data_IF_186682078031
#
_entry.id   IF_186682078031
#
_cell.length_a   1.000
_cell.length_b   1.000
_cell.length_c   1.000
_cell.angle_alpha   90.00
_cell.angle_beta   90.00
_cell.angle_gamma   90.00
#
_symmetry.space_group_name_H-M   'P 1'
#
loop_
_entity.id
_entity.type
_entity.pdbx_description
1 polymer ?
#
# COMPACT_ATOMS: atom_id res chain seq x y z
N UNK A 1 37.43 13.51 -29.80
CA UNK A 1 36.69 13.12 -28.56
C UNK A 1 35.49 13.50 -28.47
N UNK A 2 35.12 14.63 -28.90
CA UNK A 2 33.46 14.98 -29.12
C UNK A 2 32.53 14.41 -29.55
N UNK A 3 33.06 13.20 -31.23
CA UNK A 3 32.46 13.03 -31.41
C UNK A 3 31.56 11.20 -31.10
N UNK A 4 32.79 11.01 -30.19
CA UNK A 4 32.96 9.29 -29.41
C UNK A 4 31.60 10.43 -28.22
N UNK A 5 32.27 10.95 -27.81
CA UNK A 5 30.83 11.34 -26.31
C UNK A 5 29.68 11.23 -27.02
N UNK A 6 29.39 11.76 -27.92
CA UNK A 6 28.41 12.32 -28.91
C UNK A 6 27.34 10.54 -28.84
N UNK A 7 28.19 9.63 -29.73
CA UNK A 7 27.95 8.50 -29.94
C UNK A 7 27.74 7.69 -28.36
N UNK A 8 27.95 7.85 -27.72
CA UNK A 8 28.62 7.07 -26.18
C UNK A 8 26.72 7.29 -25.66
N UNK A 9 26.53 8.73 -25.93
CA UNK A 9 25.59 9.19 -25.18
C UNK A 9 24.25 8.87 -25.91
N UNK A 10 24.28 8.75 -27.08
CA UNK A 10 22.99 8.43 -28.00
C UNK A 10 22.89 7.15 -27.92
N UNK A 11 23.82 6.58 -27.44
CA UNK A 11 23.67 4.96 -27.43
C UNK A 11 23.10 4.52 -25.86
N UNK A 12 23.18 5.14 -24.74
CA UNK A 12 22.47 5.43 -23.40
C UNK A 12 21.76 5.84 -23.41
N UNK A 13 21.08 6.27 -24.20
CA UNK A 13 19.66 7.16 -24.35
C UNK A 13 19.04 6.14 -25.33
N UNK A 14 19.55 5.44 -26.43
CA UNK A 14 18.75 4.58 -27.07
C UNK A 14 18.35 3.66 -25.91
N UNK A 15 19.17 2.94 -24.99
CA UNK A 15 19.10 1.97 -24.08
C UNK A 15 18.41 2.42 -23.05
N UNK A 16 17.74 3.91 -22.15
CA UNK A 16 17.33 3.96 -21.54
C UNK A 16 15.09 4.14 -22.50
N UNK A 17 15.68 4.77 -23.81
CA UNK A 17 14.54 4.85 -24.28
C UNK A 17 13.93 3.06 -24.62
N UNK A 18 14.63 2.07 -24.81
CA UNK A 18 14.12 0.53 -24.82
C UNK A 18 14.09 0.14 -23.42
N UNK A 19 14.46 0.45 -22.44
CA UNK A 19 14.38 0.03 -21.20
C UNK A 19 12.42 0.60 -20.62
N UNK A 20 12.40 1.79 -20.94
CA UNK A 20 11.06 2.49 -20.71
C UNK A 20 10.01 1.87 -21.87
N UNK A 21 10.37 2.25 -23.16
CA UNK A 21 9.54 1.01 -23.82
C UNK A 21 9.00 -0.18 -23.74
N UNK A 22 9.97 -1.23 -22.63
CA UNK A 22 9.57 -2.43 -22.29
C UNK A 22 8.76 -2.49 -21.03
N UNK A 23 9.17 -1.35 -20.42
CA UNK A 23 8.68 -1.14 -18.66
C UNK A 23 7.12 -0.94 -19.08
N UNK A 24 6.99 -0.16 -19.86
CA UNK A 24 5.70 0.38 -20.74
C UNK A 24 4.49 -0.98 -21.39
N UNK A 25 5.50 -1.52 -22.19
CA UNK A 25 4.91 -2.70 -23.06
C UNK A 25 4.51 -4.29 -21.99
N UNK A 26 5.39 -3.88 -20.96
CA UNK A 26 5.04 -5.53 -19.58
C UNK A 26 3.63 -4.73 -19.40
N UNK A 27 3.73 -3.55 -19.00
CA UNK A 27 2.43 -3.17 -18.52
C UNK A 27 1.08 -2.78 -18.92
N UNK A 28 1.16 -2.88 -20.05
CA UNK A 28 0.26 -2.67 -21.01
C UNK A 28 0.19 -4.41 -21.05
N UNK A 29 0.99 -5.11 -21.28
CA UNK A 29 0.70 -6.89 -21.64
C UNK A 29 0.24 -7.45 -20.83
N UNK A 30 0.26 -7.34 -19.23
CA UNK A 30 -0.36 -7.44 -18.20
C UNK A 30 -1.53 -7.22 -17.89
N UNK A 31 -1.96 -5.58 -18.21
CA UNK A 31 -3.65 -4.97 -18.38
C UNK A 31 -4.39 -5.92 -19.49
N UNK A 32 -4.46 -5.91 -20.83
CA UNK A 32 -4.70 -6.80 -21.74
C UNK A 32 -4.66 -8.21 -21.07
N UNK A 33 -3.61 -8.59 -20.65
CA UNK A 33 -4.31 -10.02 -20.18
C UNK A 33 -4.87 -10.33 -18.96
N UNK A 34 -5.28 -9.31 -18.15
CA UNK A 34 -6.34 -9.64 -17.42
C UNK A 34 -7.93 -9.27 -17.51
N UNK A 35 -7.28 -8.01 -18.60
CA UNK A 35 -8.79 -7.94 -19.03
C UNK A 35 -9.40 -9.31 -19.70
N UNK A 36 -8.64 -9.96 -21.08
CA UNK A 36 -8.96 -11.01 -21.66
C UNK A 36 -9.53 -12.43 -20.77
N UNK A 37 -8.68 -12.56 -19.65
CA UNK A 37 -8.85 -13.68 -18.47
C UNK A 37 -10.13 -13.37 -17.55
N UNK A 38 -10.29 -12.69 -17.48
CA UNK A 38 -10.94 -12.00 -16.39
C UNK A 38 -12.15 -11.86 -16.71
N UNK A 39 -12.85 -11.01 -18.05
CA UNK A 39 -13.94 -10.55 -18.33
C UNK A 39 -14.59 -11.80 -18.85
N UNK A 40 -14.38 -13.22 -19.26
CA UNK A 40 -15.26 -14.15 -19.18
C UNK A 40 -16.17 -14.60 -18.07
N UNK A 41 -15.13 -14.62 -16.94
CA UNK A 41 -15.98 -15.02 -15.94
C UNK A 41 -17.10 -14.06 -15.36
N UNK A 42 -16.79 -12.58 -15.43
CA UNK A 42 -17.81 -11.70 -15.21
C UNK A 42 -19.06 -11.99 -15.77
N UNK A 43 -18.95 -12.24 -17.22
CA UNK A 43 -20.37 -12.54 -17.89
C UNK A 43 -20.74 -13.60 -17.84
N UNK A 44 -20.45 -14.57 -17.53
CA UNK A 44 -20.62 -15.39 -17.33
C UNK A 44 -21.83 -15.63 -15.55
N UNK A 45 -21.14 -15.22 -14.90
CA UNK A 45 -21.57 -14.83 -13.56
C UNK A 45 -22.45 -13.89 -13.19
N UNK A 46 -22.42 -12.74 -14.23
CA UNK A 46 -23.13 -11.27 -13.96
C UNK A 46 -22.07 -10.48 -13.39
N UNK A 47 -21.81 -9.23 -13.50
CA UNK A 47 -21.07 -8.20 -12.96
C UNK A 47 -22.03 -7.93 -11.57
N UNK A 48 -23.25 -7.54 -11.48
CA UNK A 48 -24.28 -7.30 -9.99
C UNK A 48 -23.80 -8.44 -9.31
N UNK A 49 -23.78 -9.92 -9.11
CA UNK A 49 -24.03 -10.65 -8.30
C UNK A 49 -22.32 -10.98 -8.11
N UNK A 50 -21.54 -10.62 -8.84
CA UNK A 50 -19.92 -11.41 -8.60
C UNK A 50 -19.50 -9.92 -7.78
N UNK A 51 -19.69 -8.56 -8.46
CA UNK A 51 -19.37 -7.37 -7.59
C UNK A 51 -20.06 -7.06 -5.78
N UNK A 52 -21.51 -7.52 -6.14
CA UNK A 52 -22.25 -7.00 -4.78
C UNK A 52 -22.74 -8.18 -4.27
N UNK A 53 -22.12 -10.06 -4.16
CA UNK A 53 -22.46 -10.86 -3.58
C UNK A 53 -21.92 -10.94 -2.69
N UNK A 54 -22.26 -11.60 -1.41
CA UNK A 54 -22.04 -12.03 -0.52
C UNK A 54 -20.97 -12.83 -0.07
N UNK A 55 -21.18 -14.39 -0.81
CA UNK A 55 -20.46 -15.78 -0.53
C UNK A 55 -19.82 -16.13 -1.32
N UNK A 56 -18.37 -16.27 -1.03
CA UNK A 56 -17.66 -17.18 -2.21
C UNK A 56 -17.70 -18.63 -1.41
N UNK A 57 -18.11 -19.31 -2.35
CA UNK A 57 -17.90 -20.64 -2.17
C UNK A 57 -17.51 -21.08 -3.84
N UNK A 58 -16.35 -21.11 -3.56
CA UNK A 58 -16.03 -21.69 -5.01
C UNK A 58 -15.74 -23.35 -5.95
N UNK A 59 -16.22 -23.88 -4.47
CA UNK A 59 -16.06 -25.61 -4.23
C UNK A 59 -17.33 -26.65 -4.10
N UNK A 60 -17.78 -25.55 -4.08
CA UNK A 60 -19.91 -25.92 -3.60
C UNK A 60 -20.34 -26.87 -4.97
N UNK A 61 -21.31 -27.95 -4.39
CA UNK A 61 -22.12 -28.18 -5.65
C UNK A 61 -22.85 -26.76 -6.36
N UNK A 62 -23.58 -26.07 -6.03
CA UNK A 62 -23.40 -24.72 -6.26
C UNK A 62 -22.62 -23.31 -6.24
N UNK A 63 -21.32 -23.29 -7.02
CA UNK A 63 -20.87 -22.37 -6.58
C UNK A 63 -21.07 -20.96 -6.95
N UNK A 64 -20.74 -20.34 -5.91
CA UNK A 64 -21.14 -18.91 -5.39
C UNK A 64 -19.59 -18.39 -5.71
N UNK A 65 -19.65 -16.76 -6.58
CA UNK A 65 -18.31 -16.24 -6.66
C UNK A 65 -19.10 -14.62 -6.30
N UNK A 66 -19.36 -14.60 -5.45
CA UNK A 66 -19.68 -13.17 -4.81
C UNK A 66 -18.47 -12.37 -3.91
N UNK A 67 -17.82 -11.55 -4.52
CA UNK A 67 -16.53 -10.45 -4.30
C UNK A 67 -16.91 -9.87 -2.62
N UNK A 68 -17.75 -9.12 -2.68
CA UNK A 68 -18.12 -7.58 -1.45
C UNK A 68 -17.16 -7.98 -0.28
N UNK A 69 -17.43 -9.34 0.40
CA UNK A 69 -17.13 -9.52 1.33
C UNK A 69 -15.24 -8.88 1.04
N UNK A 70 -14.36 -9.43 0.53
CA UNK A 70 -13.18 -9.02 -0.22
C UNK A 70 -12.90 -7.64 -0.55
N UNK A 71 -13.72 -6.92 -0.77
CA UNK A 71 -13.77 -5.73 -1.61
C UNK A 71 -13.79 -4.84 -0.27
N UNK A 72 -14.54 -5.10 0.70
CA UNK A 72 -15.03 -4.37 2.25
C UNK A 72 -13.44 -4.88 3.01
N UNK A 73 -13.51 -5.80 2.89
CA UNK A 73 -12.04 -6.53 3.83
C UNK A 73 -10.70 -5.42 3.50
N UNK A 74 -10.49 -5.31 2.31
CA UNK A 74 -9.69 -4.74 1.46
C UNK A 74 -9.67 -3.11 1.80
N UNK A 75 -10.86 -2.67 1.83
CA UNK A 75 -10.80 -1.15 1.96
C UNK A 75 -10.52 -0.98 3.50
N UNK A 76 -11.32 -1.68 4.01
CA UNK A 76 -11.42 -1.51 5.86
C UNK A 76 -10.09 -1.83 6.33
N UNK A 77 -9.15 -3.41 5.57
CA UNK A 77 -7.65 -3.56 6.26
C UNK A 77 -6.80 -1.93 5.92
N UNK A 78 -6.49 -1.60 4.36
CA UNK A 78 -5.97 -0.21 4.18
C UNK A 78 -6.12 0.57 4.92
N UNK A 79 -7.91 1.13 4.63
CA UNK A 79 -8.24 2.02 5.62
C UNK A 79 -7.47 2.15 7.16
N UNK A 80 -7.71 0.84 7.67
CA UNK A 80 -7.41 1.16 9.20
C UNK A 80 -5.66 0.83 8.96
N UNK A 81 -4.69 0.56 8.37
CA UNK A 81 -3.67 1.07 8.14
C UNK A 81 -3.34 2.37 8.09
N UNK A 82 -3.81 2.63 7.33
CA UNK A 82 -3.48 4.39 7.37
C UNK A 82 -3.87 5.28 8.09
N UNK A 83 -5.01 4.88 8.99
CA UNK A 83 -5.47 5.47 10.04
C UNK A 83 -4.37 5.25 11.16
N UNK A 84 -3.56 4.44 11.17
CA UNK A 84 -2.23 4.17 12.18
C UNK A 84 -0.96 4.74 11.48
N UNK A 85 -0.73 3.91 10.13
CA UNK A 85 0.02 3.83 9.99
C UNK A 85 0.62 5.57 9.31
N UNK A 86 0.25 6.11 8.97
CA UNK A 86 0.43 7.53 8.22
C UNK A 86 0.73 8.43 9.12
N UNK A 87 0.13 8.62 10.72
CA UNK A 87 0.16 9.75 11.78
C UNK A 87 1.33 9.24 12.35
N UNK A 88 1.85 7.51 12.72
CA UNK A 88 3.00 7.44 13.45
C UNK A 88 4.09 7.51 12.32
N UNK A 89 4.04 7.76 11.34
CA UNK A 89 4.98 7.57 10.14
C UNK A 89 5.40 8.90 9.87
N UNK A 90 4.73 9.75 9.73
CA UNK A 90 4.69 11.57 9.38
C UNK A 90 5.26 12.16 10.71
N UNK A 91 4.68 12.01 11.88
CA UNK A 91 5.28 12.07 13.15
C UNK A 91 6.86 11.94 13.58
N UNK A 92 7.17 10.58 13.10
CA UNK A 92 8.47 9.79 13.09
C UNK A 92 9.39 10.73 11.96
N UNK A 93 8.68 10.89 10.80
CA UNK A 93 9.98 11.78 9.91
C UNK A 93 10.01 13.10 10.33
N UNK A 94 8.77 14.04 10.74
CA UNK A 94 9.07 15.36 11.34
C UNK A 94 10.18 15.49 12.42
N UNK A 95 10.11 14.24 13.34
CA UNK A 95 11.01 14.26 14.36
C UNK A 95 12.49 14.03 14.04
N UNK A 96 12.93 12.81 13.18
CA UNK A 96 13.76 12.46 12.65
C UNK A 96 14.33 13.31 11.77
N UNK A 97 13.76 14.62 10.62
CA UNK A 97 14.33 15.53 9.62
C UNK A 97 14.64 17.01 10.99
N UNK A 98 13.77 17.03 11.85
CA UNK A 98 13.88 18.42 12.49
C UNK A 98 14.09 18.89 13.83
N UNK A 99 14.12 17.58 14.68
CA UNK A 99 14.20 17.20 16.50
C UNK A 99 15.28 16.18 16.53
N UNK A 100 15.37 15.31 15.96
CA UNK A 100 16.64 13.98 16.77
C UNK A 100 17.84 14.58 16.59
N UNK A 101 18.35 14.57 17.34
CA UNK A 101 19.96 14.72 17.62
C UNK A 101 20.83 13.78 16.77
N UNK A 102 21.91 13.97 15.87
CA UNK A 102 22.82 13.25 15.30
C UNK A 102 22.59 11.87 15.51
N UNK A 103 22.64 11.32 16.57
CA UNK A 103 23.56 9.98 17.15
C UNK A 103 22.13 9.38 17.04
N UNK A 104 20.72 9.94 17.61
CA UNK A 104 19.60 9.19 17.19
C UNK A 104 18.62 9.01 16.05
N UNK A 105 19.14 10.18 14.92
CA UNK A 105 18.94 10.09 13.99
C UNK A 105 19.23 8.84 13.08
N UNK A 106 20.79 8.77 13.27
CA UNK A 106 21.40 7.92 12.70
C UNK A 106 20.89 6.27 12.95
N UNK A 107 20.76 5.97 13.82
CA UNK A 107 20.17 4.89 15.01
C UNK A 107 18.65 4.58 14.06
N UNK A 108 17.76 5.91 14.43
CA UNK A 108 16.16 5.62 13.93
C UNK A 108 16.42 5.24 12.23
N UNK A 109 17.34 5.91 11.14
CA UNK A 109 17.62 5.61 10.02
C UNK A 109 18.05 4.44 9.66
N UNK A 110 18.72 4.22 10.96
CA UNK A 110 19.35 2.35 10.40
C UNK A 110 18.39 1.44 10.66
N UNK A 111 17.69 1.89 11.80
CA UNK A 111 15.95 1.00 12.14
C UNK A 111 15.65 0.74 11.10
N UNK A 112 14.62 2.09 10.81
CA UNK A 112 13.71 2.01 9.28
C UNK A 112 14.20 1.63 8.08
N UNK A 113 15.60 1.68 7.76
CA UNK A 113 16.31 0.89 6.69
C UNK A 113 15.91 -0.51 6.61
N UNK A 114 16.73 -1.27 7.88
CA UNK A 114 16.47 -2.49 8.07
C UNK A 114 14.83 -3.25 7.84
N UNK A 115 14.13 -2.02 8.51
CA UNK A 115 12.32 -2.83 8.49
C UNK A 115 11.79 -2.31 7.04
N UNK A 116 12.53 -1.48 6.29
CA UNK A 116 12.34 -1.45 5.12
C UNK A 116 13.04 -2.78 3.86
N UNK A 117 13.47 -3.12 4.59
CA UNK A 117 14.75 -4.32 4.07
C UNK A 117 13.77 -6.30 4.24
N UNK A 118 12.85 -5.92 5.36
CA UNK A 118 12.39 -7.10 5.42
C UNK A 118 11.36 -7.59 4.89
N UNK A 119 11.49 -8.77 4.23
CA UNK A 119 10.30 -9.62 3.31
C UNK A 119 9.08 -9.60 3.79
N UNK A 120 8.14 -9.32 3.09
CA UNK A 120 6.63 -8.90 3.73
C UNK A 120 6.70 -10.49 4.10
N UNK A 121 6.68 -11.74 4.24
CA UNK A 121 6.82 -12.76 4.20
C UNK A 121 6.72 -13.02 5.98
N UNK A 122 8.13 -12.28 6.05
CA UNK A 122 8.48 -12.67 7.33
C UNK A 122 7.60 -11.44 8.67
N UNK A 123 7.44 -10.64 8.00
CA UNK A 123 6.54 -9.66 8.84
C UNK A 123 5.01 -10.47 9.37
N UNK A 124 4.22 -11.46 8.13
CA UNK A 124 3.51 -11.81 8.41
C UNK A 124 3.88 -13.09 9.27
N UNK A 125 5.07 -13.79 9.27
CA UNK A 125 5.19 -15.29 10.32
C UNK A 125 5.49 -14.33 11.34
N UNK A 126 5.97 -13.36 11.68
CA UNK A 126 6.56 -12.55 13.84
C UNK A 126 5.06 -12.33 13.63
N UNK A 127 4.11 -11.95 12.87
CA UNK A 127 3.06 -11.44 12.93
C UNK A 127 1.77 -12.60 13.47
N UNK A 128 1.94 -13.30 12.72
CA UNK A 128 1.40 -15.05 13.49
C UNK A 128 1.72 -15.64 14.55
N UNK A 129 3.61 -15.48 14.71
CA UNK A 129 3.74 -16.33 15.93
C UNK A 129 4.09 -15.69 17.04
N UNK A 130 3.62 -14.31 16.84
CA UNK A 130 3.65 -13.19 18.07
C UNK A 130 2.26 -12.57 18.14
N UNK A 131 1.66 -11.57 17.05
CA UNK A 131 0.68 -10.93 17.33
C UNK A 131 -0.91 -11.72 17.28
N UNK A 132 -0.58 -12.65 16.43
CA UNK A 132 -2.35 -13.32 16.28
C UNK A 132 -2.54 -14.21 18.14
N UNK A 133 -1.55 -14.86 18.51
CA UNK A 133 -1.58 -15.05 19.91
C UNK A 133 -1.90 -14.16 20.98
N UNK A 134 -1.06 -12.97 20.77
CA UNK A 134 -1.33 -11.74 21.75
C UNK A 134 -2.74 -10.98 21.75
N UNK A 135 -2.88 -11.01 20.48
CA UNK A 135 -4.33 -10.85 20.51
C UNK A 135 -5.77 -11.93 20.67
N UNK A 136 -5.27 -12.46 20.35
CA UNK A 136 -6.14 -13.73 21.14
C UNK A 136 -6.27 -14.02 22.42
N UNK A 137 -5.16 -13.80 23.06
CA UNK A 137 -5.07 -13.98 24.84
C UNK A 137 -5.78 -11.87 25.33
N UNK A 138 -5.11 -11.14 24.83
CA UNK A 138 -5.61 -9.74 25.48
C UNK A 138 -7.16 -9.44 25.63
N UNK A 139 -7.98 -10.37 24.22
CA UNK A 139 -9.49 -9.91 24.10
C UNK A 139 -9.94 -10.95 23.82
N UNK A 140 -9.86 -12.22 24.65
CA UNK A 140 -10.27 -13.61 24.56
C UNK A 140 -10.89 -14.39 23.74
N UNK A 141 -10.14 -14.32 22.37
CA UNK A 141 -10.81 -14.29 21.26
C UNK A 141 -10.66 -15.64 21.30
N UNK A 142 -11.44 -16.65 20.20
CA UNK A 142 -11.38 -17.83 19.70
C UNK A 142 -10.29 -18.13 19.31
N UNK A 143 -9.83 -16.98 18.43
CA UNK A 143 -8.63 -17.26 17.39
C UNK A 143 -8.22 -15.55 17.09
N UNK A 144 -7.07 -15.08 17.01
CA UNK A 144 -6.65 -14.35 17.12
C UNK A 144 -6.37 -13.26 15.38
N UNK A 145 -6.34 -14.62 14.52
CA UNK A 145 -6.08 -14.28 13.48
C UNK A 145 -7.33 -13.39 13.07
N UNK A 146 -7.21 -12.23 12.47
CA UNK A 146 -8.13 -11.17 12.41
C UNK A 146 -8.07 -10.22 11.55
N UNK A 147 -8.76 -8.84 11.06
CA UNK A 147 -8.81 -7.94 10.33
C UNK A 147 -8.01 -6.75 11.07
N UNK A 148 -7.83 -7.05 12.01
CA UNK A 148 -7.45 -6.14 13.01
C UNK A 148 -5.48 -6.88 13.27
N UNK A 149 -5.43 -7.71 13.18
CA UNK A 149 -4.05 -8.34 13.30
C UNK A 149 -3.40 -7.99 11.96
N UNK A 150 -4.40 -7.86 10.73
CA UNK A 150 -3.92 -7.28 9.63
C UNK A 150 -3.49 -6.20 9.50
N UNK A 151 -4.40 -5.61 9.92
CA UNK A 151 -4.57 -3.41 9.83
C UNK A 151 -3.03 -3.34 10.98
N UNK A 152 -3.05 -3.73 11.93
CA UNK A 152 -1.65 -3.96 12.32
C UNK A 152 -0.54 -3.78 11.66
N UNK A 153 -0.20 -4.90 11.20
CA UNK A 153 0.79 -5.77 10.48
C UNK A 153 1.21 -4.74 9.03
N UNK A 154 0.27 -4.84 8.73
CA UNK A 154 -0.34 -3.42 7.31
C UNK A 154 0.34 -1.89 7.77
N UNK A 155 0.02 -1.81 9.15
CA UNK A 155 0.08 -0.42 9.22
C UNK A 155 2.25 -0.23 9.47
N UNK A 156 2.45 -1.35 10.10
CA UNK A 156 4.01 -1.59 10.53
C UNK A 156 4.70 -1.54 9.00
N UNK A 157 3.89 -2.12 7.63
CA UNK A 157 4.80 -2.32 6.65
C UNK A 157 5.07 -1.14 5.81
N UNK A 158 4.04 0.00 6.00
CA UNK A 158 4.14 0.89 5.26
C UNK A 158 4.81 2.38 5.41
N UNK A 159 5.41 2.27 7.33
CA UNK A 159 5.59 2.84 7.91
C UNK A 159 7.53 3.38 7.31
N UNK A 160 7.92 2.15 7.18
CA UNK A 160 9.53 2.54 6.31
C UNK A 160 9.26 3.63 5.55
N UNK A 161 8.26 3.32 4.43
CA UNK A 161 7.79 4.01 2.95
C UNK A 161 7.61 5.62 2.99
N UNK A 162 6.87 6.06 4.34
CA UNK A 162 6.30 7.02 4.56
C UNK A 162 7.00 7.52 5.41
N UNK A 163 7.92 7.22 6.43
CA UNK A 163 8.98 7.94 7.31
C UNK A 163 10.26 8.73 5.83
N UNK A 164 10.52 7.57 5.51
CA UNK A 164 11.68 7.41 4.40
C UNK A 164 11.37 8.80 3.23
N UNK A 165 10.63 8.76 2.78
CA UNK A 165 10.20 9.72 1.92
C UNK A 165 9.71 11.00 1.91
N UNK A 166 8.77 11.02 3.19
CA UNK A 166 8.29 12.61 4.09
C UNK A 166 9.36 12.81 5.06
N UNK A 167 10.90 12.28 5.04
CA UNK A 167 12.23 12.91 6.06
C UNK A 167 12.68 13.79 4.26
N UNK A 168 13.07 13.21 3.25
CA UNK A 168 13.81 13.83 2.47
C UNK A 168 12.96 14.69 1.74
N UNK A 169 11.20 14.63 1.41
CA UNK A 169 10.68 15.76 0.91
C UNK A 169 10.94 16.81 1.92
N UNK A 170 10.76 16.93 3.87
CA UNK A 170 11.16 17.92 4.60
C UNK A 170 12.12 18.32 4.56
N UNK A 171 13.17 17.72 4.35
CA UNK A 171 14.61 17.83 3.73
C UNK A 171 15.15 18.63 2.76
N UNK A 172 14.62 18.78 1.66
CA UNK A 172 14.45 19.59 0.76
C UNK A 172 13.81 20.81 0.60
N UNK A 173 13.05 21.32 1.64
CA UNK A 173 13.28 22.85 2.00
C UNK A 173 13.46 23.61 2.44
N UNK A 174 14.18 24.69 1.87
CA UNK A 174 15.28 25.86 2.23
C UNK A 174 15.14 26.70 3.77
N UNK A 175 16.06 26.06 4.52
CA UNK A 175 16.34 26.62 5.81
C UNK A 175 15.88 27.70 5.76
N UNK A 176 16.02 29.16 4.65
CA UNK A 176 15.75 30.45 4.82
C UNK A 176 13.95 30.24 5.02
N UNK A 177 13.79 29.65 4.72
CA UNK A 177 11.93 29.88 5.11
C UNK A 177 11.81 29.46 7.06
N UNK A 178 12.42 28.35 7.15
CA UNK A 178 12.91 28.48 9.17
C UNK A 178 13.30 29.71 9.87
N UNK A 179 14.52 30.19 9.24
CA UNK A 179 15.10 31.14 9.69
C UNK A 179 14.41 32.45 9.58
N UNK A 180 13.25 32.69 8.33
CA UNK A 180 12.32 33.70 8.59
C UNK A 180 11.33 33.48 9.55
N UNK A 181 11.06 32.42 9.75
CA UNK A 181 10.01 32.06 10.70
C UNK A 181 10.40 32.18 12.11
N UNK A 182 11.79 32.12 12.56
CA UNK A 182 11.89 31.95 14.07
C UNK A 182 12.19 33.85 14.35
N UNK A 183 13.00 34.07 12.69
CA UNK A 183 13.50 36.09 12.71
C UNK A 183 11.83 36.48 13.32
N UNK A 184 10.67 36.26 13.04
CA UNK A 184 9.44 36.56 13.78
C UNK A 184 8.68 36.49 14.70
N UNK A 185 9.65 35.58 15.61
CA UNK A 185 9.57 35.24 16.54
C UNK A 185 8.51 33.74 17.03
N UNK A 186 8.49 33.27 15.76
CA UNK A 186 7.89 31.74 16.36
C UNK A 186 8.56 30.64 16.78
N UNK A 187 8.35 29.92 17.59
CA UNK A 187 8.77 28.48 18.43
C UNK A 187 9.23 27.40 16.95
N UNK A 188 10.47 26.58 17.11
CA UNK A 188 10.61 25.93 16.33
C UNK A 188 9.97 25.01 16.33
N UNK A 189 8.82 24.46 17.09
CA UNK A 189 7.60 23.64 16.55
C UNK A 189 6.78 24.19 15.70
N UNK A 190 6.60 25.24 15.75
CA UNK A 190 5.33 26.57 14.90
C UNK A 190 6.10 26.31 13.82
N UNK A 191 7.41 26.65 13.46
CA UNK A 191 7.65 26.75 12.52
C UNK A 191 7.74 25.48 11.38
N UNK A 192 8.09 24.21 12.53
CA UNK A 192 7.93 22.99 11.34
C UNK A 192 6.46 22.67 11.04
N UNK A 193 5.28 22.80 12.22
CA UNK A 193 4.20 22.23 11.20
C UNK A 193 3.89 23.67 10.58
N UNK A 194 3.81 24.67 10.76
CA UNK A 194 2.85 25.75 9.88
C UNK A 194 4.00 26.26 8.60
N UNK A 195 5.59 25.90 8.81
CA UNK A 195 6.17 26.34 7.49
C UNK A 195 6.62 25.07 7.03
N UNK A 196 7.69 24.24 7.44
CA UNK A 196 8.79 22.91 7.11
C UNK A 196 7.06 21.85 6.43
N UNK A 197 6.42 21.56 7.38
CA UNK A 197 5.53 20.73 7.35
C UNK A 197 4.24 21.52 5.63
N UNK A 198 3.87 22.34 5.28
CA UNK A 198 3.32 23.23 4.51
C UNK A 198 4.29 23.06 3.21
N UNK A 199 5.12 23.50 3.54
CA UNK A 199 6.58 23.43 2.18
C UNK A 199 6.77 22.22 1.44
N UNK A 200 6.76 21.31 2.46
CA UNK A 200 7.13 19.43 1.88
C UNK A 200 5.90 18.88 1.34
N UNK A 201 4.47 19.95 1.49
CA UNK A 201 3.37 18.98 1.47
C UNK A 201 3.23 17.88 0.50
N UNK A 202 3.71 18.43 -0.73
CA UNK A 202 3.22 17.40 -1.93
C UNK A 202 4.60 15.78 -1.89
N UNK A 203 5.62 16.64 -1.43
CA UNK A 203 6.44 14.92 -0.95
C UNK A 203 5.62 14.29 0.24
N UNK A 204 5.43 14.91 1.07
CA UNK A 204 4.80 13.80 1.95
C UNK A 204 3.52 13.26 1.85
N UNK A 205 2.68 13.93 0.97
CA UNK A 205 1.71 13.19 -0.03
C UNK A 205 1.71 12.42 -0.60
N UNK A 206 3.35 12.13 -1.34
CA UNK A 206 3.08 11.49 -2.21
C UNK A 206 4.04 10.09 -1.24
N UNK A 207 4.68 10.49 -0.09
CA UNK A 207 5.14 9.47 0.37
C UNK A 207 3.68 8.11 1.06
N UNK A 208 2.27 9.11 1.50
CA UNK A 208 1.08 8.54 1.79
C UNK A 208 0.51 8.16 0.67
N UNK A 209 0.74 8.23 -0.62
CA UNK A 209 0.04 7.30 -1.96
C UNK A 209 0.90 6.52 -1.82
N UNK A 210 2.26 6.36 -1.81
CA UNK A 210 3.62 5.19 -1.78
C UNK A 210 2.76 3.82 -1.02
N UNK A 211 2.54 4.69 0.39
CA UNK A 211 2.22 3.69 1.38
C UNK A 211 0.72 2.53 1.51
N UNK A 212 -0.18 3.94 0.90
CA UNK A 212 -2.09 3.34 0.45
C UNK A 212 -1.24 2.29 -0.18
N UNK A 213 -0.55 2.47 -1.38
CA UNK A 213 -0.43 1.28 -2.85
C UNK A 213 0.25 0.28 -2.10
N UNK A 214 1.16 0.40 -1.31
CA UNK A 214 1.91 -0.66 -0.52
C UNK A 214 1.27 -1.55 0.02
N UNK A 215 0.18 -0.85 0.63
CA UNK A 215 -0.95 -1.52 1.90
C UNK A 215 -2.34 -2.61 0.78
N UNK A 216 -2.29 -1.81 -0.30
CA UNK A 216 -3.68 -2.15 -1.15
C UNK A 216 -2.78 -3.38 -1.69
N UNK A 217 -1.85 -3.41 -2.28
CA UNK A 217 -0.96 -4.77 -3.00
C UNK A 217 -0.59 -5.75 -2.13
N UNK A 218 -0.28 -5.56 -0.57
CA UNK A 218 0.36 -6.71 0.38
C UNK A 218 -0.76 -7.99 -0.28
N UNK A 219 0.04 -9.05 -0.15
CA UNK A 219 -0.67 -9.98 -0.15
C UNK A 219 -0.36 -11.21 1.17
N UNK A 220 0.79 -11.48 0.82
CA UNK A 220 1.75 -12.40 1.64
C UNK A 220 1.42 -12.34 3.22
N UNK A 221 2.01 -11.13 3.69
CA UNK A 221 2.02 -10.93 5.50
C UNK A 221 0.75 -10.93 5.49
N UNK A 222 -0.61 -10.13 4.68
CA UNK A 222 -1.73 -10.63 4.98
C UNK A 222 -2.29 -11.59 4.93
N UNK A 223 -2.27 -12.67 4.28
CA UNK A 223 -2.69 -14.22 4.54
C UNK A 223 -2.27 -14.96 5.58
N UNK A 224 -0.82 -14.78 6.06
CA UNK A 224 -0.75 -15.30 7.12
C UNK A 224 -1.12 -14.74 8.54
N UNK A 225 -1.89 -13.88 8.66
CA UNK A 225 -2.43 -13.30 10.03
C UNK A 225 -4.10 -12.88 10.02
N UNK A 226 -4.69 -12.51 8.78
CA UNK A 226 -6.23 -11.95 8.96
C UNK A 226 -7.00 -13.28 8.87
N UNK A 227 -6.72 -14.96 8.67
CA UNK A 227 -7.08 -16.11 8.74
C UNK A 227 -7.77 -16.41 7.59
N UNK A 228 -8.58 -15.61 6.41
CA UNK A 228 -8.59 -16.23 5.29
C UNK A 228 -9.68 -16.53 5.21
N UNK A 229 -11.00 -16.97 5.98
CA UNK A 229 -12.15 -16.48 5.63
C UNK A 229 -13.04 -15.73 4.88
N UNK A 230 -13.94 -16.49 3.64
CA UNK A 230 -14.59 -15.53 3.10
C UNK A 230 -15.64 -15.09 3.68
N UNK A 231 -16.15 -14.74 5.02
CA UNK A 231 -16.91 -14.25 5.29
C UNK A 231 -16.72 -12.40 4.99
N UNK A 232 -18.49 -12.29 5.24
CA UNK A 232 -18.34 -10.64 5.72
C UNK A 232 -17.66 -10.26 6.70
N UNK A 233 -17.37 -8.67 6.63
CA UNK A 233 -16.18 -8.29 7.51
C UNK A 233 -17.19 -7.99 8.89
N UNK A 234 -18.12 -8.46 10.28
CA UNK A 234 -18.71 -7.90 10.76
C UNK A 234 -18.33 -7.42 11.85
N UNK A 235 -16.97 -7.53 12.12
CA UNK A 235 -16.22 -7.54 13.36
C UNK A 235 -14.87 -7.31 12.96
N UNK A 236 -13.57 -6.72 13.24
CA UNK A 236 -12.41 -6.15 13.66
C UNK A 236 -11.56 -7.49 13.81
N UNK A 237 -12.37 -8.18 15.07
CA UNK A 237 -11.74 -9.62 15.08
C UNK A 237 -12.18 -10.70 14.73
N UNK A 238 -12.71 -10.70 13.64
CA UNK A 238 -13.19 -11.81 12.83
C UNK A 238 -11.92 -12.19 11.52
N UNK A 239 -11.64 -13.34 11.25
CA UNK A 239 -11.85 -14.03 10.05
C UNK A 239 -11.97 -13.16 8.75
N UNK A 240 -10.86 -12.48 8.39
CA UNK A 240 -11.41 -12.02 6.69
C UNK A 240 -10.41 -12.34 5.64
N UNK A 241 -11.11 -12.21 4.79
CA UNK A 241 -9.97 -12.78 3.37
C UNK A 241 -9.96 -11.24 2.54
N UNK A 242 -8.79 -11.09 1.87
CA UNK A 242 -8.57 -9.96 1.12
C UNK A 242 -8.90 -10.02 -0.19
N UNK A 243 -8.71 -9.33 -1.02
CA UNK A 243 -8.98 -9.57 -2.94
C UNK A 243 -7.24 -9.83 -2.99
N UNK A 244 -6.03 -9.50 -2.45
CA UNK A 244 -4.80 -10.13 -2.72
C UNK A 244 -4.84 -11.44 -2.35
N UNK A 245 -5.49 -11.73 -1.05
CA UNK A 245 -4.98 -13.07 -0.38
C UNK A 245 -6.13 -14.00 -1.42
N UNK A 246 -7.06 -13.64 -1.34
CA UNK A 246 -8.50 -14.66 -2.85
C UNK A 246 -7.18 -15.16 -4.04
N UNK A 247 -6.77 -14.40 -4.32
CA UNK A 247 -6.13 -14.63 -5.99
C UNK A 247 -5.04 -15.85 -5.26
N UNK A 248 -4.12 -15.13 -4.03
CA UNK A 248 -2.74 -15.52 -3.85
C UNK A 248 -2.73 -16.87 -3.42
N UNK A 249 -4.01 -17.56 -2.23
CA UNK A 249 -4.55 -18.98 -2.16
C UNK A 249 -5.15 -19.91 -2.96
N UNK A 250 -5.97 -18.95 -3.63
CA UNK A 250 -6.36 -20.63 -4.56
C UNK A 250 -5.96 -20.00 -5.75
N UNK A 251 -5.75 -19.49 -6.19
CA UNK A 251 -5.59 -19.53 -7.86
C UNK A 251 -4.00 -20.99 -8.29
N UNK A 252 -3.65 -21.10 -7.37
CA UNK A 252 -2.61 -22.25 -7.97
C UNK A 252 -3.42 -23.56 -8.05
N UNK A 253 -4.57 -23.69 -7.22
CA UNK A 253 -5.46 -25.20 -7.35
C UNK A 253 -6.42 -24.57 -8.12
N UNK A 254 -6.55 -23.53 -8.81
CA UNK A 254 -8.01 -23.40 -9.65
C UNK A 254 -7.96 -23.91 -10.83
N UNK A 255 -9.41 -24.02 -11.71
CA UNK A 255 -9.26 -24.32 -12.83
C UNK A 255 -10.91 -23.89 -13.28
N UNK A 256 -11.02 -23.69 -14.78
CA UNK A 256 -12.09 -23.53 -15.63
C UNK A 256 -13.00 -22.27 -14.83
N UNK A 257 -13.85 -21.47 -14.50
CA UNK A 257 -14.45 -20.93 -14.07
C UNK A 257 -14.03 -20.33 -12.70
N UNK A 258 -13.14 -21.35 -11.79
CA UNK A 258 -12.99 -20.45 -10.65
C UNK A 258 -11.78 -19.74 -10.88
N UNK A 259 -10.60 -20.68 -12.10
CA UNK A 259 -9.71 -19.36 -12.37
C UNK A 259 -9.86 -18.53 -13.28
N UNK A 260 -10.79 -18.47 -13.91
CA UNK A 260 -11.38 -16.85 -14.54
C UNK A 260 -12.05 -16.11 -13.17
N UNK A 261 -12.55 -16.49 -12.69
CA UNK A 261 -13.12 -15.39 -11.46
C UNK A 261 -12.13 -15.07 -10.95
N UNK A 262 -10.84 -15.62 -10.19
CA UNK A 262 -9.50 -15.06 -9.93
C UNK A 262 -9.06 -14.17 -10.56
N UNK A 263 -9.18 -14.27 -12.10
CA UNK A 263 -8.82 -13.90 -12.85
C UNK A 263 -9.72 -12.30 -12.95
N UNK A 264 -10.81 -12.33 -12.93
CA UNK A 264 -12.00 -11.18 -12.30
C UNK A 264 -11.29 -10.13 -10.98
N UNK A 265 -11.22 -11.26 -10.08
CA UNK A 265 -10.76 -10.29 -8.83
C UNK A 265 -9.23 -9.46 -8.78
N UNK A 266 -8.12 -10.49 -9.78
CA UNK A 266 -7.42 -9.84 -9.88
C UNK A 266 -7.23 -8.51 -11.15
N UNK A 267 -8.29 -8.32 -11.67
CA UNK A 267 -8.82 -7.43 -12.63
C UNK A 267 -9.76 -6.02 -11.72
N UNK A 268 -10.24 -6.68 -11.02
CA UNK A 268 -11.11 -5.85 -10.07
C UNK A 268 -10.05 -4.99 -9.15
N UNK A 269 -9.19 -5.59 -8.18
CA UNK A 269 -8.29 -4.93 -7.24
C UNK A 269 -7.19 -4.36 -8.36
N UNK A 270 -6.84 -4.19 -9.87
CA UNK A 270 -6.00 -3.43 -10.85
C UNK A 270 -6.62 -2.37 -10.59
N UNK A 271 -8.02 -2.30 -10.96
CA UNK A 271 -9.02 -1.20 -11.34
C UNK A 271 -8.81 -0.11 -9.95
N UNK A 272 -9.16 -0.82 -9.20
CA UNK A 272 -9.33 -0.43 -7.73
C UNK A 272 -7.95 0.62 -7.29
N UNK A 273 -6.77 -0.13 -7.71
CA UNK A 273 -5.29 0.51 -7.10
C UNK A 273 -5.23 1.77 -8.19
N UNK A 274 -5.65 1.62 -9.56
CA UNK A 274 -6.07 2.87 -10.62
C UNK A 274 -6.59 3.89 -10.10
N UNK A 275 -8.09 3.73 -9.20
CA UNK A 275 -8.84 4.29 -9.13
C UNK A 275 -8.70 5.23 -7.95
N UNK A 276 -7.71 4.42 -6.88
CA UNK A 276 -7.08 5.06 -5.67
C UNK A 276 -5.98 5.75 -6.12
N UNK A 277 -5.09 5.69 -6.84
CA UNK A 277 -3.85 6.63 -7.22
C UNK A 277 -4.62 7.62 -8.00
N UNK A 278 -5.45 7.61 -8.89
CA UNK A 278 -5.62 8.89 -9.19
C UNK A 278 -6.36 9.77 -8.90
N UNK A 279 -7.62 9.55 -7.86
CA UNK A 279 -7.95 10.04 -7.20
C UNK A 279 -7.22 11.09 -6.07
N UNK A 280 -5.66 10.09 -5.47
CA UNK A 280 -4.86 10.47 -4.46
C UNK A 280 -4.68 11.97 -5.98
N UNK A 281 -4.16 11.47 -6.82
CA UNK A 281 -3.22 12.18 -7.50
C UNK A 281 -3.78 13.59 -8.05
N UNK A 282 -5.05 13.52 -8.19
CA UNK A 282 -6.03 14.36 -8.15
C UNK A 282 -6.23 15.78 -7.82
N UNK A 283 -6.57 14.82 -6.39
CA UNK A 283 -6.20 15.94 -5.02
C UNK A 283 -4.74 16.30 -4.67
N UNK A 284 -4.18 16.11 -5.13
CA UNK A 284 -2.57 16.38 -4.87
C UNK A 284 -2.32 17.84 -5.83
N UNK A 285 -3.21 17.43 -6.81
CA UNK A 285 -2.87 18.68 -8.03
C UNK A 285 -3.60 20.18 -7.94
N UNK A 286 -4.93 19.86 -7.40
CA UNK A 286 -5.70 20.59 -7.11
C UNK A 286 -5.25 21.18 -5.66
N UNK A 287 -4.38 20.95 -4.73
CA UNK A 287 -3.69 21.70 -3.86
C UNK A 287 -2.31 22.59 -4.45
N UNK A 288 -1.87 22.14 -5.72
CA UNK A 288 -0.70 22.76 -6.25
C UNK A 288 -1.26 24.09 -7.07
N UNK A 289 -2.96 24.33 -7.44
CA UNK A 289 -3.14 25.17 -8.05
C UNK A 289 -3.73 26.30 -6.91
N UNK A 290 -4.04 25.50 -6.23
CA UNK A 290 -5.26 26.48 -5.11
C UNK A 290 -3.71 27.83 -4.07
N UNK A 291 -2.90 27.79 -4.75
CA UNK A 291 -1.73 28.54 -4.04
C UNK A 291 -0.79 29.12 -4.79
#
# INVERSE_FOLDING_TARGET
>A
MAQRKKMFEAVVHGIFLLLGLITVGCVLLITVYLIISGIPAIQKIGLVPFLAGKVWSSTSAEPKYGILPFILTSVYGTAGAIVLGVPIGFLTAVYLSKVAPKKVRTVLEAAVSLLAGIPSVVYGLVGMLVLVPAIRKTFHLPDGASLFAAIIVLAVMILPSIIKVSVTALETVPHEYEDASLALGATEVETYFRVSVPAAKSGIAAAVVLGVGRAIGEAMAVMMVSGNAPNMPGSIFESVRFLTTAVASEMSYSSGLQRQALFSIALVLYLFILLINAALNFFLKRDKEGN
#
